data_IF_535610812425
#
_entry.id   IF_535610812425
#
_cell.length_a   1.000
_cell.length_b   1.000
_cell.length_c   1.000
_cell.angle_alpha   90.00
_cell.angle_beta   90.00
_cell.angle_gamma   90.00
#
_symmetry.space_group_name_H-M   'P 1'
#
loop_
_entity.id
_entity.type
_entity.pdbx_description
1 polymer ?
#
# COMPACT_ATOMS: atom_id res chain seq x y z
N UNK A 1 44.39 -14.05 15.08
CA UNK A 1 43.40 -14.48 14.54
C UNK A 1 43.47 -13.07 13.58
N UNK A 2 43.37 -13.12 12.21
CA UNK A 2 43.68 -12.13 11.67
C UNK A 2 42.30 -11.51 10.82
N UNK A 3 42.22 -9.84 10.81
CA UNK A 3 40.71 -9.28 10.39
C UNK A 3 39.83 -9.90 9.59
N UNK A 4 40.54 -10.64 8.64
CA UNK A 4 40.22 -10.73 7.44
C UNK A 4 39.56 -12.37 8.18
N UNK A 5 39.85 -13.09 8.71
CA UNK A 5 39.13 -14.43 9.43
C UNK A 5 38.12 -14.08 10.45
N UNK A 6 37.91 -13.03 10.87
CA UNK A 6 36.99 -12.17 11.88
C UNK A 6 36.04 -12.08 10.71
N UNK A 7 35.93 -11.40 9.58
CA UNK A 7 34.89 -10.90 9.00
C UNK A 7 34.45 -12.40 8.35
N UNK A 8 34.95 -13.09 8.14
CA UNK A 8 34.39 -14.68 7.25
C UNK A 8 33.79 -14.93 8.04
N UNK A 9 34.16 -15.77 9.23
CA UNK A 9 33.15 -15.93 10.58
C UNK A 9 31.68 -15.01 11.08
N UNK A 10 32.06 -14.07 10.97
CA UNK A 10 30.55 -13.03 11.10
C UNK A 10 29.66 -13.22 10.08
N UNK A 11 30.30 -13.43 8.74
CA UNK A 11 29.63 -13.56 7.79
C UNK A 11 28.81 -15.21 7.69
N UNK A 12 29.31 -15.80 8.03
CA UNK A 12 28.76 -17.44 7.96
C UNK A 12 28.27 -17.34 8.83
N UNK A 13 27.96 -16.94 10.19
CA UNK A 13 27.28 -16.59 11.63
C UNK A 13 26.07 -16.00 11.44
N UNK A 14 26.02 -15.06 10.49
CA UNK A 14 25.11 -14.14 9.95
C UNK A 14 24.08 -15.16 9.11
N UNK A 15 24.29 -15.61 8.14
CA UNK A 15 23.57 -16.54 6.69
C UNK A 15 22.91 -17.65 7.98
N UNK A 16 23.49 -18.22 8.78
CA UNK A 16 23.31 -19.45 9.60
C UNK A 16 21.89 -18.99 10.38
N UNK A 17 22.11 -17.48 10.85
CA UNK A 17 20.54 -17.28 11.74
C UNK A 17 19.80 -17.25 10.58
N UNK A 18 20.42 -16.38 9.87
CA UNK A 18 19.04 -15.81 8.53
C UNK A 18 18.56 -17.38 8.20
N UNK A 19 19.00 -18.25 7.71
CA UNK A 19 18.87 -19.64 7.84
C UNK A 19 17.54 -20.30 8.72
N UNK A 20 17.91 -20.38 9.62
CA UNK A 20 17.19 -21.06 10.94
C UNK A 20 16.13 -20.44 11.07
N UNK A 21 16.09 -18.70 10.76
CA UNK A 21 14.67 -17.93 10.79
C UNK A 21 14.08 -18.39 9.61
N UNK A 22 14.63 -18.87 8.93
CA UNK A 22 13.07 -19.11 7.47
C UNK A 22 12.59 -20.27 8.06
N UNK A 23 13.83 -21.34 8.13
CA UNK A 23 13.44 -22.84 8.27
C UNK A 23 12.63 -23.17 10.06
N UNK A 24 12.44 -22.43 10.93
CA UNK A 24 11.79 -21.53 12.35
C UNK A 24 10.43 -21.69 11.45
N UNK A 25 9.95 -20.51 10.51
CA UNK A 25 9.00 -19.86 9.92
C UNK A 25 7.92 -21.32 9.40
N UNK A 26 8.67 -21.98 8.87
CA UNK A 26 7.98 -23.29 8.36
C UNK A 26 8.01 -24.23 8.68
N UNK A 27 8.80 -24.36 9.94
CA UNK A 27 7.86 -25.97 11.08
C UNK A 27 6.71 -25.21 11.42
N UNK A 28 6.48 -24.10 11.84
CA UNK A 28 5.45 -23.29 12.66
C UNK A 28 4.15 -23.81 12.19
N UNK A 29 4.39 -23.89 10.84
CA UNK A 29 3.07 -24.04 9.45
C UNK A 29 2.99 -25.50 9.30
N UNK A 30 3.44 -26.21 9.62
CA UNK A 30 3.53 -27.83 9.39
C UNK A 30 2.74 -28.73 10.46
N UNK A 31 2.70 -28.10 11.74
CA UNK A 31 1.93 -29.10 12.51
C UNK A 31 0.61 -29.14 13.21
N UNK A 32 -0.44 -28.18 12.64
CA UNK A 32 -1.86 -28.61 13.21
C UNK A 32 -2.92 -29.17 11.68
N UNK A 33 -3.17 -30.07 12.13
CA UNK A 33 -3.55 -31.25 11.45
C UNK A 33 -5.54 -31.70 12.21
N UNK A 34 -5.80 -30.67 12.69
CA UNK A 34 -7.21 -30.40 12.93
C UNK A 34 -7.54 -28.88 13.46
N UNK A 35 -8.30 -28.43 12.30
CA UNK A 35 -9.32 -27.51 12.51
C UNK A 35 -10.27 -27.70 11.14
N UNK A 36 -10.96 -28.62 11.76
CA UNK A 36 -12.22 -28.48 11.55
C UNK A 36 -13.22 -27.36 12.03
N UNK A 37 -14.00 -26.66 10.98
CA UNK A 37 -14.99 -25.32 11.58
C UNK A 37 -14.49 -24.36 12.76
N UNK A 38 -13.69 -23.94 11.88
CA UNK A 38 -13.48 -22.33 12.42
C UNK A 38 -14.23 -21.61 10.75
N UNK A 39 -15.01 -20.44 10.99
CA UNK A 39 -15.25 -19.29 9.99
C UNK A 39 -14.41 -18.89 9.08
N UNK A 40 -13.97 -19.43 7.91
CA UNK A 40 -12.69 -18.88 7.31
C UNK A 40 -12.05 -17.64 7.48
N UNK A 41 -11.45 -17.12 8.31
CA UNK A 41 -10.33 -16.34 7.88
C UNK A 41 -9.79 -16.08 6.58
N UNK A 42 -10.44 -14.98 5.64
CA UNK A 42 -9.88 -14.49 4.58
C UNK A 42 -8.31 -14.91 3.84
N UNK A 43 -8.23 -16.08 3.40
CA UNK A 43 -6.94 -16.59 2.44
C UNK A 43 -6.61 -15.41 2.03
N UNK A 44 -5.49 -15.20 1.97
CA UNK A 44 -3.97 -14.06 1.84
C UNK A 44 -4.69 -13.50 0.08
N UNK A 45 -5.33 -14.28 -1.05
CA UNK A 45 -6.03 -14.62 -1.98
C UNK A 45 -6.68 -12.89 -1.82
N UNK A 46 -7.44 -12.42 -0.75
CA UNK A 46 -7.70 -11.36 -0.47
C UNK A 46 -6.64 -10.46 -0.61
N UNK A 47 -5.87 -10.59 -0.84
CA UNK A 47 -4.90 -9.11 -0.51
C UNK A 47 -4.13 -9.20 -2.00
N UNK A 48 -3.97 -9.51 -2.87
CA UNK A 48 -3.40 -9.23 -3.81
C UNK A 48 -4.01 -8.24 -4.99
N UNK A 49 -2.75 -7.37 -5.12
CA UNK A 49 -3.74 -6.53 -5.87
C UNK A 49 -3.93 -6.94 -7.47
N UNK A 50 -4.97 -6.30 -7.80
CA UNK A 50 -6.17 -6.70 -8.71
C UNK A 50 -5.01 -6.48 -10.11
N UNK A 51 -4.81 -8.19 -10.95
CA UNK A 51 -3.63 -8.01 -12.04
C UNK A 51 -4.74 -7.74 -13.18
N UNK A 52 -4.56 -6.70 -13.38
CA UNK A 52 -5.20 -5.76 -14.90
C UNK A 52 -4.73 -5.36 -15.94
N UNK A 53 -5.03 -5.01 -17.00
CA UNK A 53 -4.16 -4.76 -18.37
C UNK A 53 -3.01 -6.16 -18.69
N UNK A 54 -1.91 -5.59 -19.38
CA UNK A 54 -1.01 -6.79 -19.94
C UNK A 54 0.33 -6.48 -18.89
N UNK A 55 0.36 -7.66 -18.55
CA UNK A 55 1.71 -7.72 -17.63
C UNK A 55 3.17 -7.02 -18.30
N UNK A 56 3.76 -6.34 -17.53
CA UNK A 56 5.33 -6.20 -18.22
C UNK A 56 5.28 -4.63 -19.65
N UNK A 57 3.67 -4.38 -19.07
CA UNK A 57 3.29 -3.07 -19.98
C UNK A 57 3.96 -1.72 -19.52
N UNK A 58 4.13 -2.08 -17.89
CA UNK A 58 4.57 -0.34 -17.47
C UNK A 58 5.56 0.25 -17.95
N UNK A 59 5.26 1.28 -18.19
CA UNK A 59 5.74 2.73 -18.59
C UNK A 59 6.99 2.73 -17.87
N UNK A 60 8.03 3.77 -18.49
CA UNK A 60 9.35 4.01 -17.95
C UNK A 60 8.51 5.12 -16.69
N UNK A 61 8.06 5.71 -17.02
CA UNK A 61 7.15 7.16 -16.78
C UNK A 61 6.47 6.67 -15.32
N UNK A 62 5.83 5.78 -15.21
CA UNK A 62 5.50 5.12 -14.25
C UNK A 62 6.21 4.53 -13.00
N UNK A 63 7.00 3.97 -13.72
CA UNK A 63 8.14 2.99 -12.75
C UNK A 63 8.51 4.61 -11.83
N UNK A 64 8.92 5.73 -12.55
CA UNK A 64 10.02 6.31 -12.02
C UNK A 64 9.04 7.35 -11.21
N UNK A 65 7.69 7.38 -11.42
CA UNK A 65 6.71 7.91 -10.25
C UNK A 65 6.75 6.94 -9.09
N UNK A 66 6.27 5.86 -9.26
CA UNK A 66 6.02 4.90 -8.70
C UNK A 66 7.17 4.89 -7.74
N UNK A 67 8.41 5.05 -7.56
CA UNK A 67 9.56 5.24 -6.98
C UNK A 67 9.74 6.48 -6.03
N UNK A 68 8.79 8.11 -6.59
CA UNK A 68 9.21 8.87 -5.95
C UNK A 68 8.08 9.13 -4.91
N UNK A 69 6.64 8.23 -5.28
CA UNK A 69 5.95 7.44 -4.08
C UNK A 69 6.40 6.76 -3.53
N UNK A 70 7.79 6.04 -3.11
CA UNK A 70 8.34 5.11 -2.10
C UNK A 70 8.01 3.68 -2.57
N UNK A 71 7.12 3.45 -3.87
CA UNK A 71 6.79 2.18 -3.92
C UNK A 71 7.86 1.24 -4.51
N UNK A 72 8.17 0.12 -4.74
CA UNK A 72 9.09 -0.97 -5.11
C UNK A 72 8.14 -1.42 -6.27
N UNK A 73 8.31 -1.17 -7.75
CA UNK A 73 7.52 -1.08 -8.74
C UNK A 73 8.35 -2.80 -9.37
N UNK A 74 7.83 -3.74 -9.75
CA UNK A 74 7.45 -4.89 -10.74
C UNK A 74 7.85 -4.74 -11.73
N UNK A 75 8.65 -5.08 -12.38
CA UNK A 75 8.49 -5.05 -14.13
C UNK A 75 7.57 -5.95 -14.69
N UNK A 76 7.19 -6.49 -14.36
CA UNK A 76 5.56 -7.52 -14.31
C UNK A 76 4.41 -7.07 -13.97
N UNK A 77 4.42 -5.58 -13.86
CA UNK A 77 2.99 -5.04 -13.57
C UNK A 77 3.05 -4.43 -15.04
N UNK A 78 1.47 -3.81 -15.12
CA UNK A 78 0.85 -3.66 -16.36
C UNK A 78 0.82 -1.97 -16.58
N UNK A 79 0.53 -1.50 -17.31
CA UNK A 79 0.51 -0.02 -17.39
C UNK A 79 -0.98 0.45 -16.94
N UNK A 80 -2.05 -0.32 -16.50
CA UNK A 80 -2.97 0.20 -15.86
C UNK A 80 -2.71 0.33 -14.72
N UNK A 81 -1.89 -1.62 -14.31
CA UNK A 81 -2.12 -1.87 -12.36
C UNK A 81 -1.03 -0.26 -11.73
N UNK A 82 -0.06 0.53 -12.52
CA UNK A 82 0.85 1.13 -12.09
C UNK A 82 0.09 2.36 -11.97
N UNK A 83 -1.16 2.78 -13.17
CA UNK A 83 -1.99 3.76 -13.20
C UNK A 83 -2.86 3.93 -11.73
N UNK A 84 -3.55 2.94 -11.73
CA UNK A 84 -4.44 2.59 -10.39
C UNK A 84 -4.23 2.92 -9.19
N UNK A 85 -2.58 2.60 -9.07
CA UNK A 85 -2.03 2.94 -7.75
C UNK A 85 -1.78 4.20 -7.64
N UNK A 86 -1.27 4.80 -8.98
CA UNK A 86 -0.58 6.38 -8.66
C UNK A 86 -2.01 7.31 -8.77
N UNK A 87 -3.29 6.53 -9.39
CA UNK A 87 -4.11 7.82 -9.18
C UNK A 87 -4.86 7.27 -7.97
N UNK A 88 -4.59 6.23 -7.17
CA UNK A 88 -5.58 6.14 -5.51
C UNK A 88 -4.15 6.35 -4.97
N UNK A 89 -3.18 6.77 -4.53
CA UNK A 89 -2.48 7.90 -3.79
C UNK A 89 -2.60 9.55 -4.05
N UNK A 90 -3.06 9.64 -5.59
CA UNK A 90 -3.29 10.93 -5.34
C UNK A 90 -4.63 11.31 -5.14
N UNK A 91 -5.60 10.50 -4.96
CA UNK A 91 -6.24 10.70 -4.56
C UNK A 91 -6.55 10.81 -3.42
N UNK A 92 -5.97 9.66 -2.25
CA UNK A 92 -5.52 10.04 -1.12
C UNK A 92 -4.95 11.02 -0.56
N UNK A 93 -4.16 11.73 -1.47
CA UNK A 93 -3.03 13.19 -0.68
C UNK A 93 -4.39 14.34 -1.10
N UNK A 94 -5.13 14.03 -1.68
CA UNK A 94 -6.10 14.95 -1.49
C UNK A 94 -7.08 14.48 -0.35
N UNK A 95 -7.69 13.33 -0.49
CA UNK A 95 -8.76 13.44 0.58
C UNK A 95 -7.63 13.76 2.36
N UNK A 96 -6.75 13.48 2.02
CA UNK A 96 -5.93 13.66 3.54
C UNK A 96 -5.63 14.99 3.69
N UNK A 97 -5.79 16.13 2.56
CA UNK A 97 -5.95 17.34 2.86
C UNK A 97 -6.96 18.09 2.89
N UNK A 98 -8.39 17.23 2.73
CA UNK A 98 -9.38 18.27 2.43
C UNK A 98 -9.80 17.35 4.10
N UNK A 99 -9.06 16.55 5.17
CA UNK A 99 -9.53 16.09 6.01
C UNK A 99 -8.57 16.85 7.10
N UNK A 100 -7.90 16.70 6.66
CA UNK A 100 -6.72 17.61 7.87
C UNK A 100 -6.66 18.89 7.74
N UNK A 101 -6.29 19.77 9.30
CA UNK A 101 -5.99 21.23 8.75
C UNK A 101 -4.86 21.01 8.28
N UNK A 102 -5.03 22.43 7.40
CA UNK A 102 -4.07 22.29 6.77
C UNK A 102 -2.63 23.04 6.77
N UNK A 103 -2.48 23.00 8.15
CA UNK A 103 -0.86 23.36 8.87
C UNK A 103 -0.01 21.65 9.45
N UNK A 104 -0.72 20.78 9.37
CA UNK A 104 -0.27 19.72 10.20
C UNK A 104 0.85 18.43 8.66
N UNK A 105 0.41 19.19 7.47
CA UNK A 105 1.64 18.29 6.53
C UNK A 105 0.62 17.23 6.17
N UNK A 106 1.97 16.36 5.37
CA UNK A 106 1.44 15.26 4.49
C UNK A 106 1.27 13.80 6.32
N UNK A 107 0.39 13.16 5.99
CA UNK A 107 0.17 12.64 7.11
C UNK A 107 1.28 11.44 7.36
N UNK A 108 1.98 10.74 7.94
CA UNK A 108 2.88 9.42 8.46
C UNK A 108 2.82 8.60 7.59
N UNK A 109 3.90 8.22 6.85
CA UNK A 109 3.56 7.01 5.47
C UNK A 109 2.85 6.09 6.23
N UNK A 110 3.03 5.55 7.08
CA UNK A 110 2.23 4.41 7.68
C UNK A 110 0.76 4.36 7.47
N UNK A 111 -0.09 5.60 7.44
CA UNK A 111 -1.08 6.07 7.90
C UNK A 111 -1.72 6.01 6.19
N UNK A 112 -0.17 6.55 5.61
CA UNK A 112 -0.83 6.26 3.78
C UNK A 112 -0.77 4.94 3.30
N UNK A 113 0.36 4.11 3.96
CA UNK A 113 -0.20 2.91 3.29
C UNK A 113 -1.10 2.25 3.74
N UNK A 114 -1.79 2.24 4.99
CA UNK A 114 -2.90 2.06 5.84
C UNK A 114 -4.17 2.02 4.94
N UNK A 115 -4.33 3.47 4.50
CA UNK A 115 -5.12 4.32 4.03
C UNK A 115 -5.49 3.76 2.12
N UNK A 116 -3.86 3.71 1.87
CA UNK A 116 -3.76 3.07 0.50
C UNK A 116 -4.41 1.54 0.22
N UNK A 117 -3.91 0.69 1.03
CA UNK A 117 -4.21 -1.08 1.74
C UNK A 117 -5.84 -0.58 1.80
N UNK A 118 -6.50 -0.04 2.18
CA UNK A 118 -8.13 0.25 2.38
C UNK A 118 -8.41 0.46 0.91
N UNK A 119 -7.94 1.18 0.17
CA UNK A 119 -8.66 1.91 -1.19
C UNK A 119 -8.37 0.38 -2.47
N UNK A 120 -7.24 -0.05 -2.25
CA UNK A 120 -6.68 -1.25 -3.16
C UNK A 120 -7.56 -2.35 -2.62
N UNK A 121 -7.85 -2.51 -1.21
CA UNK A 121 -8.53 -4.27 -1.16
C UNK A 121 -10.16 -3.93 -1.41
N UNK A 122 -10.53 -2.58 -1.56
CA UNK A 122 -12.00 -2.47 -1.84
C UNK A 122 -12.52 -2.56 -3.59
N UNK A 123 -13.15 -3.49 -3.70
CA UNK A 123 -13.36 -3.34 -5.13
C UNK A 123 -14.39 -2.01 -5.62
N UNK A 124 -15.27 -1.65 -4.84
CA UNK A 124 -16.08 -0.34 -5.19
C UNK A 124 -14.71 0.83 -5.39
N UNK A 125 -14.39 0.79 -4.65
CA UNK A 125 -13.16 1.82 -4.51
C UNK A 125 -12.39 1.62 -5.65
N UNK A 126 -11.73 0.85 -5.75
CA UNK A 126 -10.93 0.73 -6.85
C UNK A 126 -11.17 1.01 -7.62
N UNK A 127 -12.37 0.40 -8.55
CA UNK A 127 -13.15 0.80 -9.85
C UNK A 127 -13.46 2.02 -10.18
N UNK A 128 -14.16 2.83 -8.67
CA UNK A 128 -14.19 4.36 -8.45
C UNK A 128 -12.72 5.19 -9.20
N UNK A 129 -12.01 4.67 -8.71
CA UNK A 129 -10.81 5.51 -8.59
C UNK A 129 -10.03 5.16 -9.93
N UNK A 130 -10.41 4.20 -10.73
CA UNK A 130 -9.90 3.54 -12.12
C UNK A 130 -10.84 4.84 -12.81
N UNK A 131 -12.01 4.65 -12.47
CA UNK A 131 -12.56 5.69 -13.57
C UNK A 131 -12.72 7.15 -13.29
N UNK A 132 -12.31 7.32 -11.97
CA UNK A 132 -12.04 8.94 -12.10
C UNK A 132 -10.55 9.36 -12.61
N UNK A 133 -9.50 8.71 -12.88
CA UNK A 133 -8.38 8.82 -13.37
C UNK A 133 -8.34 8.51 -14.88
N UNK A 134 -9.18 7.37 -14.90
CA UNK A 134 -9.55 7.80 -16.48
C UNK A 134 -10.18 8.99 -17.27
N UNK A 135 -11.08 9.63 -16.25
CA UNK A 135 -11.87 11.20 -16.30
C UNK A 135 -11.41 11.85 -16.26
N UNK A 136 -10.21 11.68 -15.45
CA UNK A 136 -9.51 12.87 -15.53
C UNK A 136 -8.26 13.04 -16.79
N UNK A 137 -7.63 11.89 -17.38
CA UNK A 137 -7.49 11.78 -18.60
C UNK A 137 -8.42 12.19 -19.47
N UNK A 138 -9.35 11.74 -19.70
CA UNK A 138 -10.41 12.14 -20.75
C UNK A 138 -10.49 13.44 -20.99
N UNK A 139 -10.45 14.00 -19.91
CA UNK A 139 -10.72 15.62 -19.28
C UNK A 139 -9.23 16.10 -19.81
N UNK A 140 -8.67 15.90 -20.49
CA UNK A 140 -6.71 16.44 -20.76
C UNK A 140 -5.77 16.73 -19.76
N UNK A 141 -6.14 16.39 -18.83
CA UNK A 141 -5.32 16.45 -17.38
C UNK A 141 -4.39 15.14 -17.89
N UNK A 142 -3.09 15.78 -17.94
CA UNK A 142 -2.09 14.75 -17.35
C UNK A 142 -2.28 13.66 -16.60
N UNK A 143 -1.52 12.21 -16.62
CA UNK A 143 -1.42 11.50 -15.83
C UNK A 143 -0.34 11.66 -14.49
N UNK A 144 0.82 12.48 -14.90
CA UNK A 144 1.59 13.41 -13.80
C UNK A 144 1.36 14.52 -13.42
N UNK A 145 0.25 15.08 -13.88
CA UNK A 145 0.13 16.51 -13.62
C UNK A 145 0.42 16.91 -11.89
N UNK A 146 0.89 18.12 -12.00
CA UNK A 146 1.15 18.12 -10.29
C UNK A 146 -0.23 18.96 -9.93
N UNK A 147 -1.21 18.88 -10.34
CA UNK A 147 -2.26 19.81 -9.93
C UNK A 147 -3.30 19.08 -8.33
N UNK A 148 -3.71 19.68 -8.15
CA UNK A 148 -4.76 19.52 -7.14
C UNK A 148 -6.42 19.11 -7.06
N UNK A 149 -6.67 17.52 -7.04
CA UNK A 149 -8.28 18.13 -7.35
C UNK A 149 -8.64 17.86 -6.29
N UNK A 150 -10.10 18.81 -7.19
CA UNK A 150 -11.40 18.72 -6.48
C UNK A 150 -11.84 17.32 -6.25
N UNK A 151 -12.17 17.08 -5.41
CA UNK A 151 -12.80 15.38 -4.88
C UNK A 151 -14.56 15.54 -5.23
N UNK A 152 -15.37 14.98 -5.77
CA UNK A 152 -16.50 14.66 -5.81
C UNK A 152 -17.00 14.16 -4.09
N UNK A 153 -17.64 14.65 -3.21
CA UNK A 153 -18.72 14.21 -1.86
C UNK A 153 -19.61 13.18 -2.35
N UNK A 154 -19.16 12.08 -3.26
CA UNK A 154 -19.73 10.91 -3.18
C UNK A 154 -19.85 10.07 -2.09
N UNK A 155 -20.57 9.13 -1.91
CA UNK A 155 -19.99 8.06 -0.73
C UNK A 155 -18.93 7.38 -0.40
N UNK A 156 -18.14 6.56 -1.93
CA UNK A 156 -16.68 6.54 -1.99
C UNK A 156 -15.95 7.67 -0.91
N UNK A 157 -15.90 9.02 -1.15
CA UNK A 157 -14.87 9.85 -0.55
C UNK A 157 -15.43 9.37 0.76
N UNK A 158 -16.36 10.11 1.12
CA UNK A 158 -17.24 9.85 2.86
C UNK A 158 -16.79 8.57 3.70
N UNK A 159 -16.70 7.12 2.81
CA UNK A 159 -15.74 6.02 3.05
C UNK A 159 -14.28 6.35 3.34
N UNK A 160 -13.67 6.89 2.67
CA UNK A 160 -12.39 7.31 2.67
C UNK A 160 -11.63 7.92 3.58
N UNK A 161 -12.68 9.26 3.29
CA UNK A 161 -12.53 10.40 4.29
C UNK A 161 -12.59 9.65 5.98
N UNK A 162 -13.91 8.78 6.32
CA UNK A 162 -13.71 8.67 7.62
C UNK A 162 -13.10 7.69 8.03
N UNK A 163 -12.23 6.80 6.96
CA UNK A 163 -11.39 6.01 7.85
C UNK A 163 -9.90 7.23 7.97
N UNK A 164 -9.79 8.14 7.10
CA UNK A 164 -8.80 8.92 7.39
C UNK A 164 -8.71 9.37 7.99
N UNK A 165 -9.92 10.14 8.77
CA UNK A 165 -10.19 10.76 10.00
C UNK A 165 -9.68 9.86 11.16
N UNK A 166 -10.23 8.25 11.57
CA UNK A 166 -9.67 7.85 12.44
C UNK A 166 -7.94 7.76 12.49
N UNK A 167 -7.67 7.71 11.58
CA UNK A 167 -5.98 7.76 11.61
C UNK A 167 -5.47 9.33 11.97
N UNK A 168 -6.15 10.36 11.34
CA UNK A 168 -5.56 11.91 11.46
C UNK A 168 -6.45 12.20 12.81
N UNK A 169 -7.19 12.00 13.47
CA UNK A 169 -7.52 12.00 14.96
C UNK A 169 -7.25 10.88 15.43
N UNK A 170 -6.35 10.86 16.66
CA UNK A 170 -6.63 9.85 17.40
C UNK A 170 -7.41 10.25 18.26
N UNK A 171 -8.53 9.34 18.73
CA UNK A 171 -9.62 9.64 19.72
C UNK A 171 -9.10 10.00 20.82
N UNK A 172 -8.92 11.21 21.23
CA UNK A 172 -8.91 11.84 22.71
C UNK A 172 -9.11 10.75 23.50
N UNK A 173 -8.48 10.40 23.92
CA UNK A 173 -9.12 8.62 25.30
C UNK A 173 -7.79 7.86 25.08
N UNK A 174 -7.04 7.71 24.25
CA UNK A 174 -6.01 6.35 24.50
C UNK A 174 -4.25 6.46 25.72
N UNK A 175 -4.50 7.50 26.52
CA UNK A 175 -3.40 7.94 27.40
C UNK A 175 -4.23 8.12 28.27
N UNK A 176 -4.20 6.73 29.25
CA UNK A 176 -4.50 6.79 30.75
C UNK A 176 -3.93 5.38 30.99
N UNK A 177 -3.16 4.85 31.56
CA UNK A 177 -2.85 3.60 32.39
C UNK A 177 -2.25 2.84 31.57
N UNK A 178 -0.91 3.13 31.59
CA UNK A 178 0.09 1.95 32.59
C UNK A 178 1.40 2.04 32.99
#
# INVERSE_FOLDING_TARGET
>A
MDAETLIIVAGFMWAAWVLLGIHKRRKANAEHPSDAILPKVPTDKERAMPRIGEPGTISFNQIQALRANSFAPDRNWSREEAAVILDAVKYLRAVCRDVGDSDDGAPPVDIQNELLRFILTQQDLRDYIRKWGEDRRKAGIDEFADDEPVLTQNNQYRRVEAEARRFIEPAEGAEAEK
#
